data_IF_457411477363
#
_entry.id   IF_457411477363
#
_cell.length_a   1.000
_cell.length_b   1.000
_cell.length_c   1.000
_cell.angle_alpha   90.00
_cell.angle_beta   90.00
_cell.angle_gamma   90.00
#
_symmetry.space_group_name_H-M   'P 1'
#
loop_
_entity.id
_entity.type
_entity.pdbx_description
1 polymer ?
#
# COMPACT_ATOMS: atom_id res chain seq x y z
N UNK A 1 -31.71 -19.73 23.71
CA UNK A 1 -33.10 -19.68 23.03
C UNK A 1 -33.22 -18.76 22.46
N UNK A 2 -33.20 -17.04 22.62
CA UNK A 2 -33.92 -16.45 22.13
C UNK A 2 -33.37 -15.43 21.17
N UNK A 3 -31.95 -15.89 21.05
CA UNK A 3 -31.35 -14.98 20.05
C UNK A 3 -31.31 -16.29 18.87
N UNK A 4 -31.55 -17.41 18.56
CA UNK A 4 -31.96 -18.57 17.78
C UNK A 4 -33.03 -17.78 16.89
N UNK A 5 -34.45 -17.77 17.99
CA UNK A 5 -35.54 -17.29 17.52
C UNK A 5 -35.78 -15.80 16.42
N UNK A 6 -34.99 -15.01 17.27
CA UNK A 6 -34.67 -13.60 16.32
C UNK A 6 -33.91 -13.61 15.09
N UNK A 7 -32.62 -15.13 14.98
CA UNK A 7 -32.45 -15.04 14.03
C UNK A 7 -33.24 -15.45 12.73
N UNK A 8 -34.44 -16.71 12.54
CA UNK A 8 -35.20 -17.30 12.28
C UNK A 8 -35.95 -16.28 11.43
N UNK A 9 -36.64 -15.14 12.96
CA UNK A 9 -37.50 -14.58 12.17
C UNK A 9 -36.78 -13.37 11.47
N UNK A 10 -35.55 -13.33 11.27
CA UNK A 10 -34.70 -11.84 10.65
C UNK A 10 -34.40 -12.69 9.07
N UNK A 11 -34.22 -14.32 8.91
CA UNK A 11 -34.05 -14.37 7.75
C UNK A 11 -35.47 -14.81 6.57
N UNK A 12 -36.61 -15.43 7.95
CA UNK A 12 -37.66 -15.54 7.46
C UNK A 12 -38.55 -13.72 6.50
N UNK A 13 -37.89 -12.64 7.24
CA UNK A 13 -38.69 -11.34 6.83
C UNK A 13 -37.62 -10.93 5.63
N UNK A 14 -36.36 -11.38 5.34
CA UNK A 14 -35.24 -11.23 4.51
C UNK A 14 -35.73 -12.11 3.23
N UNK A 15 -36.12 -13.09 3.44
CA UNK A 15 -36.91 -13.98 2.71
C UNK A 15 -38.24 -13.49 2.11
N UNK A 16 -39.28 -12.80 2.16
CA UNK A 16 -40.17 -12.23 2.32
C UNK A 16 -39.95 -11.42 1.41
N UNK A 17 -39.39 -9.98 1.84
CA UNK A 17 -38.54 -8.64 1.20
C UNK A 17 -38.14 -9.27 -0.19
N UNK A 18 -37.03 -10.22 -0.30
CA UNK A 18 -36.65 -10.27 -1.18
C UNK A 18 -37.66 -10.70 -2.26
N UNK A 19 -38.72 -11.55 -2.54
CA UNK A 19 -39.55 -12.10 -2.79
C UNK A 19 -40.16 -11.14 -3.61
N UNK A 20 -40.78 -10.43 -2.71
CA UNK A 20 -41.94 -9.13 -2.70
C UNK A 20 -41.06 -7.87 -3.88
N UNK A 21 -39.30 -8.04 -3.94
CA UNK A 21 -38.58 -6.80 -4.31
C UNK A 21 -38.66 -5.45 -3.26
N UNK A 22 -38.73 -5.62 -2.05
CA UNK A 22 -38.50 -4.87 -1.27
C UNK A 22 -36.85 -4.38 -0.77
N UNK A 23 -36.80 -3.38 -0.46
CA UNK A 23 -35.32 -3.23 -0.15
C UNK A 23 -35.78 -2.50 1.39
N UNK A 24 -34.96 -2.94 2.30
CA UNK A 24 -35.14 -2.79 3.65
C UNK A 24 -33.45 -2.29 4.01
N UNK A 25 -33.64 -0.98 4.86
CA UNK A 25 -32.27 0.26 4.77
C UNK A 25 -32.74 0.77 6.17
N UNK A 26 -31.61 0.83 6.92
CA UNK A 26 -31.30 2.04 8.00
C UNK A 26 -31.35 3.36 6.93
N UNK A 27 -31.86 4.43 7.31
CA UNK A 27 -31.54 5.51 6.45
C UNK A 27 -30.51 6.03 7.31
N UNK A 28 -29.42 7.35 6.46
CA UNK A 28 -28.85 7.83 6.51
C UNK A 28 -28.92 9.05 7.87
N UNK A 29 -30.19 9.54 7.37
CA UNK A 29 -30.58 10.58 8.68
C UNK A 29 -31.82 9.84 9.63
N UNK A 30 -31.35 10.35 11.11
CA UNK A 30 -32.63 10.29 11.46
C UNK A 30 -32.66 8.53 12.01
N UNK A 31 -31.41 8.03 12.21
CA UNK A 31 -32.02 6.01 12.62
C UNK A 31 -33.19 5.53 12.05
N UNK A 32 -34.18 6.07 11.10
CA UNK A 32 -35.12 5.59 10.83
C UNK A 32 -35.09 4.24 10.06
N UNK A 33 -35.95 3.63 9.61
CA UNK A 33 -35.97 2.21 9.23
C UNK A 33 -36.88 2.90 7.79
N UNK A 34 -36.17 2.95 6.38
CA UNK A 34 -36.54 2.71 4.84
C UNK A 34 -37.28 1.11 4.46
N UNK A 35 -38.29 1.22 4.30
CA UNK A 35 -39.35 -0.30 3.64
C UNK A 35 -39.63 0.58 2.01
N UNK A 36 -38.91 0.16 0.94
CA UNK A 36 -39.94 0.44 -0.52
C UNK A 36 -39.25 -0.52 -1.35
N UNK A 37 -39.61 -0.24 -2.72
CA UNK A 37 -39.69 -0.79 -3.64
C UNK A 37 -38.32 -0.54 -4.14
N UNK A 38 -37.36 -0.60 -5.37
CA UNK A 38 -36.12 -0.30 -6.53
C UNK A 38 -37.08 1.01 -7.03
N UNK A 39 -38.46 0.93 -6.92
CA UNK A 39 -38.96 1.80 -7.90
C UNK A 39 -39.38 3.34 -7.11
N UNK A 40 -39.11 2.89 -5.95
CA UNK A 40 -39.97 4.33 -4.84
C UNK A 40 -38.34 5.07 -4.73
N UNK A 41 -37.41 4.03 -4.83
CA UNK A 41 -35.68 4.87 -4.75
C UNK A 41 -35.69 5.93 -5.85
N UNK A 42 -35.77 5.19 -7.02
CA UNK A 42 -35.85 6.15 -8.51
C UNK A 42 -37.05 7.07 -8.56
N UNK A 43 -38.01 6.78 -8.13
CA UNK A 43 -38.84 7.97 -7.85
C UNK A 43 -38.47 8.96 -6.41
N UNK A 44 -38.11 8.69 -5.60
CA UNK A 44 -37.54 9.83 -4.70
C UNK A 44 -36.29 10.03 -5.20
N UNK A 45 -35.58 9.56 -6.25
CA UNK A 45 -34.29 10.61 -6.74
C UNK A 45 -34.45 11.57 -7.40
N UNK A 46 -35.80 10.85 -8.63
CA UNK A 46 -36.26 12.00 -9.12
C UNK A 46 -36.81 13.00 -8.35
N UNK A 47 -37.83 13.21 -8.29
CA UNK A 47 -38.52 13.98 -7.66
C UNK A 47 -37.33 14.83 -6.55
N UNK A 48 -36.10 14.40 -6.24
CA UNK A 48 -35.24 15.41 -5.41
C UNK A 48 -34.05 16.05 -6.40
N UNK A 49 -33.90 15.13 -7.71
CA UNK A 49 -33.74 16.03 -8.90
C UNK A 49 -34.58 17.01 -9.18
N UNK A 50 -35.37 17.06 -9.48
CA UNK A 50 -36.70 18.22 -9.61
C UNK A 50 -36.58 19.14 -9.06
N UNK A 51 -36.96 18.45 -7.58
CA UNK A 51 -36.98 19.65 -6.38
C UNK A 51 -35.87 21.29 -6.22
N UNK A 52 -34.54 20.05 -6.24
CA UNK A 52 -33.42 20.67 -5.79
C UNK A 52 -32.44 21.88 -7.30
N UNK A 53 -33.07 20.95 -8.41
CA UNK A 53 -32.29 21.33 -9.49
C UNK A 53 -30.38 21.07 -9.54
N UNK A 54 -30.11 20.40 -8.39
CA UNK A 54 -28.62 19.73 -8.34
C UNK A 54 -28.27 19.29 -9.11
N UNK A 55 -28.34 18.42 -9.92
CA UNK A 55 -27.80 17.35 -11.19
C UNK A 55 -28.79 18.20 -12.42
N UNK A 56 -27.67 17.42 -13.86
CA UNK A 56 -28.01 17.56 -14.77
C UNK A 56 -27.83 16.19 -15.52
N UNK A 57 -28.74 15.65 -16.47
CA UNK A 57 -28.33 14.47 -16.56
C UNK A 57 -28.08 14.50 -17.84
N UNK A 58 -26.83 13.54 -18.08
CA UNK A 58 -25.68 14.02 -19.46
C UNK A 58 -26.57 12.86 -20.67
N UNK A 59 -26.60 13.24 -21.88
CA UNK A 59 -27.08 12.68 -22.64
C UNK A 59 -25.61 11.66 -23.26
N UNK A 60 -24.38 11.53 -22.45
CA UNK A 60 -23.30 10.27 -22.40
C UNK A 60 -22.90 10.08 -21.08
N UNK A 61 -22.63 8.71 -21.10
CA UNK A 61 -21.28 8.31 -19.92
C UNK A 61 -20.27 9.03 -20.19
N UNK A 62 -19.61 10.12 -19.37
CA UNK A 62 -18.57 10.52 -19.57
C UNK A 62 -17.57 9.41 -18.87
N UNK A 63 -17.55 9.07 -18.46
CA UNK A 63 -16.85 7.23 -17.85
C UNK A 63 -16.49 6.32 -18.98
N UNK A 64 -17.36 6.76 -20.24
CA UNK A 64 -16.88 5.85 -21.01
C UNK A 64 -15.68 5.48 -21.97
N UNK A 65 -15.06 6.85 -21.94
CA UNK A 65 -13.12 6.50 -22.74
C UNK A 65 -12.59 6.01 -21.33
N UNK A 66 -12.44 6.27 -20.08
CA UNK A 66 -11.74 5.94 -19.03
C UNK A 66 -12.06 4.33 -18.61
N UNK A 67 -13.25 3.31 -19.43
CA UNK A 67 -13.55 1.78 -19.13
C UNK A 67 -12.86 1.29 -20.53
N UNK A 68 -13.40 2.38 -21.32
CA UNK A 68 -13.01 1.80 -22.91
C UNK A 68 -11.22 1.98 -23.22
N UNK A 69 -10.58 2.14 -22.23
CA UNK A 69 -8.82 2.48 -22.35
C UNK A 69 -8.64 0.72 -22.26
N UNK A 70 -8.08 -0.20 -23.66
CA UNK A 70 -8.41 -1.17 -23.55
C UNK A 70 -6.70 -1.81 -23.16
N UNK A 71 -5.72 -0.96 -22.95
CA UNK A 71 -4.51 -1.15 -22.87
C UNK A 71 -4.01 -1.35 -21.59
N UNK A 72 -5.33 -0.93 -20.49
CA UNK A 72 -5.41 -0.80 -18.71
C UNK A 72 -5.58 -2.37 -18.22
N UNK A 73 -4.34 -3.10 -17.97
CA UNK A 73 -4.84 -4.46 -17.47
C UNK A 73 -5.24 -4.85 -15.68
N UNK A 74 -6.64 -5.20 -16.10
CA UNK A 74 -7.51 -5.47 -14.38
C UNK A 74 -6.64 -6.19 -13.74
N UNK A 75 -6.78 -6.12 -12.44
CA UNK A 75 -6.53 -6.87 -11.61
C UNK A 75 -7.93 -7.91 -11.12
N UNK A 76 -7.59 -9.12 -10.93
CA UNK A 76 -9.15 -9.74 -10.76
C UNK A 76 -8.72 -9.84 -9.26
N UNK A 77 -9.22 -8.78 -8.39
CA UNK A 77 -9.36 -8.80 -7.07
C UNK A 77 -10.63 -9.91 -6.73
N UNK A 78 -10.51 -10.48 -5.78
CA UNK A 78 -11.52 -11.64 -5.27
C UNK A 78 -11.93 -10.64 -3.85
N UNK A 79 -13.31 -10.59 -3.94
CA UNK A 79 -13.84 -10.43 -2.53
C UNK A 79 -13.93 -11.62 -1.71
N UNK A 80 -13.03 -11.52 -0.66
CA UNK A 80 -12.32 -12.54 0.40
C UNK A 80 -13.16 -12.16 1.89
N UNK A 81 -13.68 -11.13 1.47
CA UNK A 81 -14.18 -10.61 3.20
C UNK A 81 -15.40 -11.90 3.53
N UNK A 82 -16.35 -12.34 2.79
CA UNK A 82 -17.06 -13.07 3.67
C UNK A 82 -16.43 -14.68 3.27
N UNK A 83 -15.08 -14.80 2.32
CA UNK A 83 -15.36 -15.94 2.04
C UNK A 83 -14.87 -17.13 2.89
N UNK A 84 -15.30 -18.55 3.15
CA UNK A 84 -14.82 -19.64 4.52
C UNK A 84 -13.76 -19.83 4.57
N UNK A 85 -12.61 -19.41 3.65
CA UNK A 85 -10.97 -19.66 3.88
C UNK A 85 -10.74 -18.16 4.75
N UNK A 86 -11.38 -17.18 4.69
CA UNK A 86 -10.92 -16.16 4.98
C UNK A 86 -10.50 -16.16 6.51
N UNK A 87 -11.13 -16.59 7.52
CA UNK A 87 -10.71 -16.50 9.06
C UNK A 87 -9.17 -17.35 9.34
N UNK A 88 -8.84 -18.50 8.76
CA UNK A 88 -7.59 -19.26 8.31
C UNK A 88 -7.00 -18.38 7.41
N UNK A 89 -7.21 -17.70 6.15
CA UNK A 89 -6.22 -16.87 5.71
C UNK A 89 -5.42 -15.66 6.71
N UNK A 90 -6.51 -14.79 7.43
CA UNK A 90 -6.20 -14.37 8.32
C UNK A 90 -5.19 -14.95 9.45
N UNK A 91 -5.44 -16.09 10.09
CA UNK A 91 -4.65 -17.13 11.19
C UNK A 91 -3.25 -16.72 10.55
N UNK A 92 -2.81 -17.51 9.47
CA UNK A 92 -1.87 -18.17 8.62
C UNK A 92 -1.38 -16.85 8.53
N UNK A 93 -1.92 -15.48 7.65
CA UNK A 93 -1.24 -14.25 7.70
C UNK A 93 -0.59 -13.57 9.00
N UNK A 94 -1.09 -14.05 10.06
CA UNK A 94 -1.31 -12.95 11.51
C UNK A 94 0.20 -14.09 11.87
N UNK A 95 -0.09 -15.59 11.84
CA UNK A 95 1.22 -16.14 12.38
C UNK A 95 2.58 -16.02 11.56
N UNK A 96 2.78 -16.16 10.26
CA UNK A 96 3.86 -16.01 9.55
C UNK A 96 4.21 -14.91 9.26
N UNK A 97 3.81 -13.97 8.77
CA UNK A 97 4.20 -12.63 8.16
C UNK A 97 5.14 -12.09 9.41
N UNK A 98 5.05 -11.96 10.89
CA UNK A 98 5.61 -11.42 11.47
C UNK A 98 7.49 -12.10 11.20
N UNK A 99 7.35 -13.20 11.02
CA UNK A 99 8.17 -14.48 11.31
C UNK A 99 9.45 -14.01 9.37
N UNK A 100 8.47 -13.59 8.25
CA UNK A 100 8.51 -13.73 7.16
C UNK A 100 9.76 -12.12 7.19
N UNK A 101 9.01 -11.17 7.76
CA UNK A 101 9.41 -9.91 7.95
C UNK A 101 10.77 -9.52 9.09
N UNK A 102 11.06 -10.32 9.65
CA UNK A 102 12.09 -10.57 10.39
C UNK A 102 13.13 -11.77 9.60
N UNK A 103 13.52 -12.39 8.86
CA UNK A 103 14.45 -12.99 8.15
C UNK A 103 15.12 -12.30 7.03
N UNK A 104 13.25 -11.71 6.54
CA UNK A 104 14.11 -10.77 4.65
C UNK A 104 13.76 -9.56 5.22
N UNK A 105 14.44 -8.88 6.39
CA UNK A 105 14.26 -7.19 6.40
C UNK A 105 15.45 -6.35 5.84
N UNK A 106 16.71 -7.11 5.74
CA UNK A 106 18.16 -6.84 4.97
C UNK A 106 17.85 -6.76 3.43
N UNK A 107 16.63 -7.37 3.35
CA UNK A 107 17.02 -8.07 1.87
C UNK A 107 15.02 -6.99 0.85
N UNK A 108 14.81 -6.35 1.73
CA UNK A 108 13.57 -5.38 1.58
C UNK A 108 13.31 -4.05 2.13
N UNK A 109 13.65 -3.13 1.09
CA UNK A 109 13.63 -1.60 1.24
C UNK A 109 11.96 -1.25 1.21
N UNK A 110 11.67 -0.92 2.77
CA UNK A 110 10.25 -0.49 2.81
C UNK A 110 10.01 0.83 2.77
N UNK A 111 10.84 1.34 2.78
CA UNK A 111 11.15 3.30 2.37
C UNK A 111 12.30 3.36 1.41
N UNK A 112 11.52 4.58 0.74
CA UNK A 112 12.66 5.04 -0.14
C UNK A 112 13.86 5.55 0.37
N UNK A 113 14.14 5.92 1.28
CA UNK A 113 14.89 6.31 2.28
C UNK A 113 15.70 5.20 2.63
N UNK A 114 15.12 4.05 2.61
CA UNK A 114 16.14 2.89 3.09
C UNK A 114 17.31 2.58 1.56
N UNK A 115 16.10 2.34 0.14
CA UNK A 115 16.82 2.52 -0.93
C UNK A 115 18.36 3.08 -0.98
N UNK A 116 17.95 4.76 -0.58
CA UNK A 116 18.91 5.76 -0.87
C UNK A 116 20.20 5.23 0.04
N UNK A 117 19.58 5.35 1.68
CA UNK A 117 20.71 4.89 2.66
C UNK A 117 21.67 3.77 1.79
N UNK A 118 20.84 2.64 1.73
CA UNK A 118 21.95 1.74 1.10
C UNK A 118 23.05 1.66 -0.11
N UNK A 119 22.33 2.89 -1.17
CA UNK A 119 23.24 3.26 -2.35
C UNK A 119 24.60 4.44 -1.49
N UNK A 120 24.16 5.31 -0.81
CA UNK A 120 25.05 5.75 -0.36
C UNK A 120 25.87 5.44 0.10
N UNK A 121 25.31 4.69 1.00
CA UNK A 121 26.97 3.27 1.81
C UNK A 121 27.72 2.58 0.40
N UNK A 122 26.80 2.23 -0.14
CA UNK A 122 27.35 1.39 -1.47
C UNK A 122 28.32 2.25 -2.21
N UNK A 123 28.10 3.28 -2.38
CA UNK A 123 29.01 4.84 -3.02
C UNK A 123 30.08 4.97 -2.25
N UNK A 124 29.57 5.10 -0.85
CA UNK A 124 30.21 5.62 0.37
C UNK A 124 31.67 4.50 0.44
N UNK A 125 31.11 2.87 0.18
CA UNK A 125 32.33 1.74 -0.14
C UNK A 125 33.03 2.12 -1.14
N UNK A 126 33.43 2.99 -2.11
CA UNK A 126 33.53 2.72 -3.40
C UNK A 126 33.45 1.69 -4.44
N UNK A 127 32.21 1.30 -4.10
CA UNK A 127 31.51 0.33 -5.37
C UNK A 127 30.44 0.65 -6.49
N UNK A 128 30.19 1.72 -6.39
CA UNK A 128 29.80 2.53 -7.31
C UNK A 128 30.98 2.97 -8.61
N UNK A 129 31.01 2.34 -9.37
CA UNK A 129 31.73 2.83 -10.66
C UNK A 129 31.07 3.63 -11.69
N UNK A 130 31.89 4.26 -12.40
CA UNK A 130 30.85 4.55 -13.70
C UNK A 130 30.06 3.68 -14.71
N UNK A 131 30.93 2.16 -14.77
CA UNK A 131 30.10 0.73 -15.39
C UNK A 131 28.53 0.21 -14.56
N UNK A 132 28.39 0.84 -13.49
CA UNK A 132 27.86 0.27 -12.63
C UNK A 132 26.29 0.34 -13.21
N UNK A 133 25.28 -0.78 -13.29
CA UNK A 133 23.78 -0.44 -13.88
C UNK A 133 22.98 -0.78 -12.79
N UNK A 134 22.25 0.47 -12.79
CA UNK A 134 20.77 -0.11 -11.82
C UNK A 134 19.77 -0.76 -12.58
N UNK A 135 19.26 -2.37 -12.59
CA UNK A 135 18.47 -2.78 -12.92
C UNK A 135 17.18 -3.46 -11.92
N UNK A 136 15.95 -2.96 -12.80
CA UNK A 136 14.63 -3.34 -11.63
C UNK A 136 13.82 -4.21 -12.64
N UNK A 137 13.36 -5.15 -12.02
CA UNK A 137 12.51 -6.37 -12.68
C UNK A 137 11.33 -6.29 -12.19
N UNK A 138 10.43 -6.64 -12.99
CA UNK A 138 9.06 -6.30 -12.28
C UNK A 138 8.35 -8.03 -12.83
N UNK A 139 7.61 -8.76 -11.97
CA UNK A 139 7.26 -10.17 -12.23
C UNK A 139 5.86 -10.04 -12.34
N UNK A 140 5.13 -10.04 -13.34
CA UNK A 140 4.00 -10.48 -14.08
C UNK A 140 3.08 -11.50 -13.07
N UNK A 141 2.05 -11.05 -12.67
CA UNK A 141 0.95 -11.67 -12.21
C UNK A 141 0.90 -12.87 -11.28
N UNK A 142 2.17 -12.66 -10.15
CA UNK A 142 2.68 -13.19 -9.10
C UNK A 142 1.70 -13.89 -8.03
N UNK A 143 0.45 -13.12 -7.94
CA UNK A 143 -0.20 -14.22 -6.65
C UNK A 143 -1.26 -14.74 -7.51
N UNK A 144 -1.97 -14.58 -8.89
CA UNK A 144 -2.51 -15.38 -9.96
C UNK A 144 -2.05 -16.86 -10.59
N UNK A 145 -0.39 -16.45 -10.87
CA UNK A 145 0.09 -17.15 -10.75
C UNK A 145 1.37 -18.18 -10.31
N UNK A 146 1.17 -18.20 -9.01
CA UNK A 146 1.95 -18.97 -7.79
C UNK A 146 1.78 -20.32 -7.88
N UNK A 147 2.52 -21.28 -8.48
CA UNK A 147 2.51 -22.45 -8.27
C UNK A 147 2.36 -23.02 -6.71
N UNK A 148 0.92 -23.72 -6.42
CA UNK A 148 0.14 -23.97 -5.13
C UNK A 148 1.17 -24.85 -3.85
N UNK A 149 1.12 -26.16 -5.12
CA UNK A 149 1.94 -27.14 -3.89
C UNK A 149 3.38 -27.09 -3.57
N UNK A 150 4.13 -26.53 -4.66
CA UNK A 150 5.29 -25.89 -4.61
C UNK A 150 5.27 -24.69 -3.53
N UNK A 151 4.35 -23.93 -3.79
CA UNK A 151 4.40 -23.03 -2.29
C UNK A 151 4.04 -23.11 -1.19
N UNK A 152 3.21 -24.63 -1.08
CA UNK A 152 3.23 -25.00 0.46
C UNK A 152 4.51 -26.16 0.99
N UNK A 153 5.03 -26.16 0.20
CA UNK A 153 6.32 -26.66 0.38
C UNK A 153 7.54 -25.72 0.77
N UNK A 154 7.47 -25.05 0.26
CA UNK A 154 8.37 -23.71 0.10
C UNK A 154 8.08 -23.25 1.52
N UNK A 155 6.92 -22.72 1.94
CA UNK A 155 6.22 -22.29 3.02
C UNK A 155 6.91 -23.35 4.58
N UNK A 156 6.71 -24.67 4.35
CA UNK A 156 7.09 -25.77 5.05
C UNK A 156 8.40 -25.41 5.38
N UNK A 157 9.43 -24.94 4.44
CA UNK A 157 10.72 -25.43 4.20
C UNK A 157 11.51 -24.02 4.94
N UNK A 158 10.78 -23.02 4.67
CA UNK A 158 11.18 -21.59 5.29
C UNK A 158 10.69 -22.07 6.84
N UNK A 159 9.43 -22.58 7.42
CA UNK A 159 8.98 -22.46 8.52
C UNK A 159 10.28 -23.41 9.51
N UNK A 160 10.30 -24.10 9.17
CA UNK A 160 11.55 -25.84 9.70
C UNK A 160 13.18 -25.09 9.65
N UNK A 161 13.58 -24.26 8.70
CA UNK A 161 14.75 -23.45 8.29
C UNK A 161 14.72 -22.66 9.72
N UNK A 162 13.55 -21.82 9.88
CA UNK A 162 13.92 -20.32 11.17
C UNK A 162 13.31 -20.93 12.24
N UNK A 163 12.41 -21.53 12.75
CA UNK A 163 11.43 -21.74 13.19
C UNK A 163 11.31 -22.93 14.12
N UNK A 164 12.02 -24.00 13.02
CA UNK A 164 11.63 -25.72 13.53
C UNK A 164 10.34 -25.96 13.20
N UNK A 165 9.95 -27.63 13.48
CA UNK A 165 9.05 -27.70 13.59
C UNK A 165 7.16 -27.35 14.03
N UNK A 166 7.84 -25.97 14.36
CA UNK A 166 6.39 -25.55 15.31
C UNK A 166 6.39 -23.96 15.68
N UNK A 167 5.56 -23.49 15.44
CA UNK A 167 5.13 -22.11 15.07
C UNK A 167 4.35 -21.68 16.11
N UNK A 168 4.83 -21.30 17.44
CA UNK A 168 3.55 -21.05 18.74
C UNK A 168 3.76 -22.91 19.15
N UNK A 169 2.00 -23.08 19.47
CA UNK A 169 1.58 -24.21 19.42
C UNK A 169 1.20 -25.00 18.40
N UNK A 170 1.29 -24.53 17.13
CA UNK A 170 0.89 -25.30 16.06
C UNK A 170 2.13 -25.68 15.01
N UNK A 171 2.26 -26.80 14.75
CA UNK A 171 3.33 -27.73 13.50
C UNK A 171 2.83 -27.29 12.52
N UNK A 172 4.30 -27.44 11.89
CA UNK A 172 4.18 -26.43 10.05
C UNK A 172 3.31 -27.56 9.41
N UNK A 173 3.68 -29.36 9.94
CA UNK A 173 2.32 -29.77 8.92
C UNK A 173 1.18 -29.69 9.35
N UNK A 174 0.69 -28.87 9.84
CA UNK A 174 -0.51 -28.64 10.28
C UNK A 174 -0.59 -26.99 9.47
N UNK A 175 -0.10 -26.22 9.42
CA UNK A 175 -0.18 -24.78 8.87
C UNK A 175 0.23 -25.57 7.37
N UNK A 176 0.92 -25.92 7.36
CA UNK A 176 0.79 -26.88 5.72
C UNK A 176 -0.52 -26.84 5.05
N UNK A 177 -1.03 -28.00 5.78
CA UNK A 177 -2.71 -28.76 5.31
C UNK A 177 -3.63 -26.92 5.44
N UNK A 178 -3.21 -25.94 6.51
CA UNK A 178 -4.33 -25.41 6.32
C UNK A 178 -3.83 -23.71 4.96
N UNK A 179 -2.72 -23.97 4.52
CA UNK A 179 -2.37 -23.24 3.53
C UNK A 179 -3.12 -23.97 2.45
N UNK A 180 -2.65 -25.20 2.09
CA UNK A 180 -3.49 -26.15 0.81
C UNK A 180 -4.64 -26.08 1.01
N UNK A 181 -5.86 -26.08 2.29
CA UNK A 181 -6.74 -25.64 2.20
C UNK A 181 -7.00 -24.09 1.51
N UNK A 182 -6.60 -23.54 2.21
CA UNK A 182 -6.63 -22.11 2.26
C UNK A 182 -6.48 -21.43 0.15
N UNK A 183 -5.86 -22.03 -0.71
CA UNK A 183 -5.19 -22.19 -1.92
C UNK A 183 -5.89 -22.79 -2.97
N UNK A 184 -6.00 -24.33 -2.04
CA UNK A 184 -6.80 -24.82 -3.13
C UNK A 184 -8.14 -24.72 -2.91
N UNK A 185 -8.94 -24.64 -1.96
CA UNK A 185 -10.64 -24.76 -1.48
C UNK A 185 -11.14 -22.97 -1.90
N UNK A 186 -10.08 -22.18 -2.59
CA UNK A 186 -11.03 -21.15 -3.40
C UNK A 186 -11.76 -21.36 -4.05
N UNK A 187 -13.39 -20.90 -3.95
CA UNK A 187 -14.13 -20.80 -4.89
C UNK A 187 -14.50 -19.34 -5.08
N UNK A 188 -15.33 -19.11 -6.13
CA UNK A 188 -15.88 -17.92 -6.36
C UNK A 188 -17.19 -17.55 -7.15
N UNK A 189 -17.70 -16.79 -7.28
CA UNK A 189 -19.08 -16.76 -8.47
C UNK A 189 -18.50 -15.10 -9.31
N UNK A 190 -18.64 -15.46 -10.78
CA UNK A 190 -19.06 -14.45 -12.06
C UNK A 190 -20.18 -14.64 -12.53
N UNK A 191 -20.33 -13.99 -13.22
CA UNK A 191 -21.70 -14.32 -13.76
C UNK A 191 -22.46 -15.07 -14.09
N UNK A 192 -23.07 -15.25 -12.64
CA UNK A 192 -23.96 -16.65 -12.15
C UNK A 192 -23.43 -17.81 -12.51
N UNK A 193 -21.74 -18.09 -12.52
CA UNK A 193 -21.34 -19.44 -12.44
C UNK A 193 -20.28 -19.56 -11.40
N UNK A 194 -20.15 -20.30 -10.59
CA UNK A 194 -19.11 -21.34 -9.88
C UNK A 194 -17.99 -21.62 -10.45
N UNK A 195 -16.98 -20.73 -9.94
CA UNK A 195 -15.34 -21.47 -10.11
C UNK A 195 -14.54 -21.16 -9.22
N UNK A 196 -13.38 -22.58 -9.24
CA UNK A 196 -12.66 -22.76 -8.26
C UNK A 196 -11.56 -22.50 -9.06
N UNK A 197 -10.38 -21.80 -8.30
CA UNK A 197 -9.18 -21.45 -8.49
C UNK A 197 -8.51 -22.55 -8.44
N UNK A 198 -7.51 -22.95 -9.57
CA UNK A 198 -6.68 -23.86 -9.59
C UNK A 198 -5.35 -23.85 -9.82
N UNK A 199 -4.78 -22.30 -9.70
CA UNK A 199 -3.13 -21.97 -9.93
C UNK A 199 -3.57 -20.71 -9.16
N UNK A 200 -2.30 -20.30 -8.45
CA UNK A 200 -2.26 -19.03 -7.74
C UNK A 200 -3.04 -19.07 -6.25
N UNK A 201 -3.23 -18.21 -5.74
CA UNK A 201 -4.28 -17.65 -4.86
C UNK A 201 -4.88 -16.26 -4.88
N UNK A 202 -6.06 -16.45 -4.48
CA UNK A 202 -6.60 -15.79 -4.63
C UNK A 202 -6.56 -13.81 -4.14
N UNK A 203 -6.30 -13.08 -5.26
CA UNK A 203 -5.68 -11.78 -5.05
C UNK A 203 -6.74 -10.80 -4.38
N UNK A 204 -6.29 -10.88 -2.64
CA UNK A 204 -7.58 -10.46 -2.06
C UNK A 204 -7.71 -10.85 -0.65
N UNK A 205 -6.68 -12.45 -0.80
CA UNK A 205 -6.45 -12.99 0.77
C UNK A 205 -5.36 -12.41 1.27
N UNK A 206 -5.44 -12.51 2.37
CA UNK A 206 -3.69 -11.65 2.95
C UNK A 206 -3.55 -12.85 3.17
N UNK A 207 -3.51 -14.12 3.05
CA UNK A 207 -2.26 -15.22 3.44
C UNK A 207 -1.25 -15.53 1.95
N UNK A 208 -2.76 -15.39 0.80
CA UNK A 208 -1.73 -14.92 0.08
C UNK A 208 -1.01 -14.31 -0.99
N UNK A 209 -0.90 -12.96 -0.12
CA UNK A 209 -0.02 -12.13 -0.39
C UNK A 209 1.33 -12.61 0.59
N UNK A 210 1.49 -13.49 1.89
CA UNK A 210 2.83 -13.82 3.07
C UNK A 210 3.10 -14.79 1.87
N UNK A 211 2.02 -16.20 1.54
CA UNK A 211 3.05 -16.97 0.88
C UNK A 211 3.66 -16.93 -0.74
N UNK A 212 3.09 -15.33 -1.25
CA UNK A 212 4.07 -15.31 -2.58
C UNK A 212 5.36 -14.59 -1.80
N UNK A 213 5.26 -13.94 -1.16
CA UNK A 213 6.45 -13.43 -0.53
C UNK A 213 7.81 -14.16 0.03
N UNK A 214 6.88 -15.28 0.79
CA UNK A 214 8.44 -16.54 1.00
C UNK A 214 8.99 -17.29 -0.32
N UNK A 215 7.77 -17.59 -1.18
CA UNK A 215 7.48 -18.34 -2.83
C UNK A 215 9.15 -17.33 -3.34
N UNK A 216 8.56 -16.14 -3.23
CA UNK A 216 10.06 -15.10 -4.04
C UNK A 216 11.19 -15.17 -3.38
N UNK A 217 11.26 -15.21 -1.50
CA UNK A 217 12.58 -15.51 -0.46
C UNK A 217 12.78 -16.49 -1.10
N UNK A 218 12.75 -17.38 -1.74
CA UNK A 218 13.28 -18.76 -1.94
C UNK A 218 14.20 -18.72 -3.27
N UNK A 219 13.10 -17.91 -4.20
CA UNK A 219 13.42 -18.44 -5.55
C UNK A 219 14.81 -16.98 -5.78
N UNK A 220 14.62 -16.00 -4.65
CA UNK A 220 15.74 -15.21 -4.77
C UNK A 220 16.77 -15.06 -3.89
N UNK A 221 17.17 -16.11 -3.39
CA UNK A 221 17.72 -16.56 -2.51
C UNK A 221 19.39 -16.69 -3.15
N UNK A 222 19.32 -17.59 -4.71
CA UNK A 222 20.60 -17.80 -5.15
C UNK A 222 21.08 -16.30 -5.75
N UNK A 223 20.23 -15.45 -6.28
CA UNK A 223 20.62 -14.14 -6.44
C UNK A 223 21.43 -13.74 -5.91
N UNK A 224 20.83 -13.33 -4.20
CA UNK A 224 21.08 -12.67 -3.70
C UNK A 224 22.02 -12.94 -2.97
N UNK A 225 22.93 -14.30 -2.82
CA UNK A 225 24.27 -14.71 -2.36
C UNK A 225 24.97 -14.16 -3.31
N UNK A 226 25.09 -14.76 -4.51
CA UNK A 226 25.63 -14.49 -6.02
C UNK A 226 26.25 -13.20 -6.06
N UNK A 227 25.03 -11.69 -5.66
CA UNK A 227 25.13 -10.14 -6.18
C UNK A 227 26.22 -9.71 -4.54
N UNK A 228 25.83 -10.53 -3.43
CA UNK A 228 26.20 -10.24 -1.99
C UNK A 228 28.19 -10.68 -2.06
N UNK A 229 28.54 -12.09 -2.78
CA UNK A 229 29.93 -12.43 -3.18
C UNK A 229 30.41 -11.66 -4.35
N UNK A 230 29.58 -10.77 -4.95
CA UNK A 230 30.16 -10.24 -5.83
C UNK A 230 30.56 -8.63 -5.12
N UNK A 231 30.03 -8.28 -3.89
CA UNK A 231 29.90 -6.66 -3.12
C UNK A 231 28.87 -5.78 -3.97
N UNK A 232 27.84 -6.33 -4.76
CA UNK A 232 26.47 -5.72 -5.43
C UNK A 232 25.50 -6.31 -4.23
N UNK A 233 24.72 -4.82 -4.64
CA UNK A 233 23.11 -4.86 -3.72
C UNK A 233 22.09 -5.50 -4.74
N UNK A 234 21.28 -5.77 -3.53
CA UNK A 234 19.91 -6.61 -4.06
C UNK A 234 18.99 -6.40 -3.28
N UNK A 235 17.83 -6.05 -3.43
CA UNK A 235 16.81 -5.80 -2.99
C UNK A 235 15.46 -5.37 -3.07
N UNK A 236 14.26 -5.98 -2.67
CA UNK A 236 13.29 -6.08 -2.94
C UNK A 236 12.32 -4.56 -2.72
N UNK A 237 11.77 -3.61 -3.57
CA UNK A 237 11.10 -2.40 -3.59
C UNK A 237 9.51 -2.50 -3.53
N UNK A 238 9.19 -2.06 -2.42
CA UNK A 238 7.57 -2.31 -2.23
C UNK A 238 6.90 -0.79 -2.65
N UNK A 239 7.52 0.55 -3.24
CA UNK A 239 7.25 1.33 -3.54
C UNK A 239 8.45 2.78 -4.51
N UNK A 240 8.12 3.06 -5.47
CA UNK A 240 8.95 3.52 -6.11
C UNK A 240 8.52 5.20 -6.73
N UNK A 241 8.84 5.85 -5.55
CA UNK A 241 8.94 7.72 -5.71
C UNK A 241 10.16 7.82 -6.19
N UNK A 242 11.28 6.91 -5.95
CA UNK A 242 12.33 7.24 -6.21
C UNK A 242 13.26 6.94 -7.58
N UNK A 243 13.85 8.46 -8.06
CA UNK A 243 14.64 7.95 -9.06
C UNK A 243 16.40 8.27 -8.62
N UNK A 244 16.83 7.21 -9.40
CA UNK A 244 18.51 6.52 -8.81
C UNK A 244 19.22 6.97 -10.35
N UNK A 245 20.30 7.39 -10.65
CA UNK A 245 21.45 7.51 -11.74
C UNK A 245 22.31 7.44 -11.21
N UNK A 246 23.50 7.08 -12.30
CA UNK A 246 24.58 6.54 -11.70
C UNK A 246 25.36 8.10 -12.37
N UNK A 247 26.08 8.92 -11.98
CA UNK A 247 26.45 10.03 -12.68
C UNK A 247 28.04 10.14 -12.61
N UNK A 248 28.63 8.58 -14.02
CA UNK A 248 29.98 8.62 -13.62
C UNK A 248 30.67 7.92 -12.39
N UNK A 249 30.34 7.34 -11.69
CA UNK A 249 30.70 6.93 -10.34
C UNK A 249 29.93 7.75 -9.12
N UNK A 250 29.05 8.96 -9.38
CA UNK A 250 28.69 9.54 -8.15
C UNK A 250 27.44 9.36 -8.51
N UNK A 251 26.62 8.88 -7.31
CA UNK A 251 24.83 8.70 -6.98
C UNK A 251 24.36 9.98 -7.21
N UNK A 252 23.33 10.00 -7.58
CA UNK A 252 22.35 10.93 -8.12
C UNK A 252 20.51 9.98 -7.80
N UNK A 253 20.33 10.89 -6.69
CA UNK A 253 18.88 10.67 -6.45
C UNK A 253 17.91 12.03 -6.54
N UNK A 254 16.71 11.95 -6.95
CA UNK A 254 15.75 12.57 -6.90
C UNK A 254 14.33 11.98 -7.03
N UNK A 255 13.11 12.89 -6.37
CA UNK A 255 11.65 12.86 -6.78
C UNK A 255 11.19 11.91 -7.98
N UNK A 256 10.72 10.76 -8.52
CA UNK A 256 10.31 10.24 -9.62
C UNK A 256 9.23 10.27 -9.86
N UNK A 257 8.58 11.33 -11.01
CA UNK A 257 7.48 11.54 -11.36
C UNK A 257 7.13 10.38 -12.76
N UNK A 258 5.91 9.87 -12.47
CA UNK A 258 5.71 9.34 -14.02
C UNK A 258 5.09 10.27 -14.83
N UNK A 259 5.74 10.15 -16.13
CA UNK A 259 5.33 11.22 -17.40
C UNK A 259 3.87 11.58 -17.48
N UNK A 260 2.94 10.27 -17.19
CA UNK A 260 1.60 10.51 -17.07
C UNK A 260 0.70 11.18 -15.93
N UNK A 261 1.60 11.04 -15.07
CA UNK A 261 0.92 11.48 -13.32
C UNK A 261 0.55 13.17 -13.71
N UNK A 262 -0.93 13.14 -13.48
CA UNK A 262 -1.20 14.75 -13.81
C UNK A 262 -1.06 15.36 -12.31
N UNK A 263 -1.20 16.79 -12.16
CA UNK A 263 -0.45 16.88 -10.69
C UNK A 263 -1.86 17.05 -9.76
N UNK A 264 -2.49 16.31 -9.41
CA UNK A 264 -3.99 16.49 -8.91
C UNK A 264 -3.79 15.81 -7.47
N UNK A 265 -3.93 16.36 -6.59
CA UNK A 265 -4.30 16.62 -5.01
C UNK A 265 -5.47 16.85 -4.97
N UNK A 266 -5.69 17.01 -3.71
CA UNK A 266 -7.29 17.06 -2.86
C UNK A 266 -7.30 18.25 -2.87
N UNK A 267 -8.63 18.90 -3.92
CA UNK A 267 -8.48 20.50 -4.11
C UNK A 267 -8.82 21.19 -2.58
N UNK A 268 -7.93 22.19 -2.77
CA UNK A 268 -8.11 22.93 -1.22
C UNK A 268 -9.57 23.40 -1.04
N UNK A 269 -10.59 23.59 -1.30
CA UNK A 269 -11.76 23.67 -1.45
C UNK A 269 -12.56 22.99 -1.12
N UNK A 270 -12.13 21.29 -1.00
CA UNK A 270 -13.10 20.26 -1.04
C UNK A 270 -12.89 20.08 0.82
N UNK A 271 -14.37 19.58 0.96
CA UNK A 271 -14.70 19.30 2.71
C UNK A 271 -14.01 17.92 3.38
N UNK A 272 -12.75 18.26 3.38
CA UNK A 272 -11.46 17.47 4.20
C UNK A 272 -11.38 17.90 4.99
N UNK A 273 -10.63 17.14 6.26
CA UNK A 273 -10.87 18.02 7.74
C UNK A 273 -8.58 18.80 7.21
N UNK A 274 -8.45 19.79 7.90
CA UNK A 274 -7.60 20.47 7.55
C UNK A 274 -6.12 19.60 7.50
N UNK A 275 -6.13 18.99 8.89
CA UNK A 275 -4.64 18.18 8.86
C UNK A 275 -4.42 17.54 7.30
N UNK A 276 -5.89 17.00 6.56
CA UNK A 276 -5.34 16.50 5.06
C UNK A 276 -4.58 17.15 4.27
N UNK A 277 -4.77 18.52 4.44
CA UNK A 277 -3.75 19.97 3.65
C UNK A 277 -2.40 19.87 3.78
N UNK A 278 -2.53 20.11 4.86
CA UNK A 278 -1.24 20.13 5.69
C UNK A 278 -0.73 18.78 5.73
N UNK A 279 -0.85 17.49 5.48
CA UNK A 279 -0.06 16.37 5.27
C UNK A 279 0.25 16.22 4.18
N UNK A 280 -0.40 16.62 3.34
CA UNK A 280 -0.67 16.22 1.77
C UNK A 280 1.08 17.51 1.17
N UNK A 281 1.09 18.60 1.78
CA UNK A 281 2.11 19.40 1.94
C UNK A 281 3.52 18.80 2.29
N UNK A 282 3.20 18.53 3.41
CA UNK A 282 4.50 18.40 4.67
C UNK A 282 5.12 17.27 4.23
N UNK A 283 3.95 15.88 3.75
CA UNK A 283 5.13 14.42 3.28
C UNK A 283 5.69 14.90 2.01
N UNK A 284 4.55 15.58 1.28
CA UNK A 284 5.57 15.71 -0.33
C UNK A 284 7.03 16.49 -0.09
N UNK A 285 6.84 17.97 1.07
CA UNK A 285 8.23 18.03 0.98
C UNK A 285 9.33 17.52 1.48
N UNK A 286 8.82 16.42 3.18
CA UNK A 286 10.28 16.34 3.51
C UNK A 286 10.46 14.70 2.60
N UNK A 287 9.55 14.29 1.61
CA UNK A 287 9.88 13.26 0.65
C UNK A 287 11.04 13.75 -0.39
N UNK A 288 10.42 15.27 -1.16
CA UNK A 288 11.63 16.03 -1.56
C UNK A 288 13.52 15.99 -0.64
N UNK A 289 12.43 16.72 0.28
CA UNK A 289 14.11 16.73 0.75
C UNK A 289 15.26 15.28 1.10
N UNK A 290 14.55 14.04 1.13
CA UNK A 290 15.03 12.85 1.52
C UNK A 290 15.56 12.19 0.65
N UNK A 291 14.79 13.07 -0.81
CA UNK A 291 14.95 11.65 -2.45
C UNK A 291 15.89 12.68 -2.80
N UNK A 292 16.07 14.07 -2.68
CA UNK A 292 16.79 14.25 -3.49
C UNK A 292 18.77 14.51 -3.26
N UNK A 293 19.36 14.07 -3.76
CA UNK A 293 21.22 13.91 -3.50
C UNK A 293 21.31 15.12 -3.97
N UNK A 294 20.90 16.28 -4.34
CA UNK A 294 21.32 17.90 -4.96
C UNK A 294 20.46 18.67 -4.54
N UNK A 295 21.30 19.81 -3.70
CA UNK A 295 20.11 20.74 -3.74
C UNK A 295 19.31 21.29 -4.96
N UNK A 296 19.93 21.12 -6.31
CA UNK A 296 19.18 21.92 -7.78
C UNK A 296 17.71 20.52 -7.74
N UNK A 297 18.32 19.49 -7.65
CA UNK A 297 17.20 18.30 -7.43
C UNK A 297 16.07 18.55 -6.79
N UNK A 298 16.29 19.07 -5.09
CA UNK A 298 15.48 19.42 -4.32
C UNK A 298 14.66 20.70 -4.69
N UNK A 299 15.29 21.81 -5.58
CA UNK A 299 14.91 22.78 -6.15
C UNK A 299 14.01 22.94 -6.83
N UNK A 300 14.31 21.72 -8.09
CA UNK A 300 13.14 21.07 -8.89
C UNK A 300 12.21 20.62 -8.72
N UNK A 301 12.15 19.89 -7.88
CA UNK A 301 10.89 19.20 -6.88
C UNK A 301 10.34 20.30 -6.09
N UNK A 302 10.76 21.25 -5.69
CA UNK A 302 9.75 21.86 -4.50
C UNK A 302 9.11 23.05 -5.12
N UNK A 303 9.70 23.38 -6.88
CA UNK A 303 8.88 24.42 -7.35
C UNK A 303 7.63 23.49 -7.87
N UNK A 304 8.23 21.93 -8.27
CA UNK A 304 6.77 21.37 -8.83
C UNK A 304 5.48 21.28 -7.90
N UNK A 305 6.28 20.94 -6.59
CA UNK A 305 5.13 20.67 -5.30
C UNK A 305 4.27 22.25 -5.32
N UNK A 306 5.10 23.09 -5.25
CA UNK A 306 4.02 24.58 -5.39
C UNK A 306 3.39 24.62 -6.46
N UNK A 307 3.94 23.98 -7.56
CA UNK A 307 3.03 24.42 -8.75
C UNK A 307 1.40 23.77 -8.87
N UNK A 308 2.03 22.24 -8.28
CA UNK A 308 0.83 21.50 -7.90
C UNK A 308 -0.05 21.90 -6.97
N UNK A 309 0.38 22.12 -6.01
CA UNK A 309 -0.34 23.08 -5.34
C UNK A 309 -1.25 23.99 -5.21
N UNK A 310 -0.59 24.86 -6.27
CA UNK A 310 -1.07 26.11 -6.50
C UNK A 310 -2.42 26.00 -7.63
N UNK A 311 -2.36 24.84 -8.47
CA UNK A 311 -3.19 24.24 -9.70
C UNK A 311 -4.46 23.98 -8.99
N UNK A 312 -4.20 22.77 -7.60
CA UNK A 312 -5.34 22.28 -6.82
C UNK A 312 -5.76 23.36 -5.83
N UNK A 313 -6.01 24.41 -6.47
CA UNK A 313 -6.69 26.27 -5.39
C UNK A 313 -5.80 25.98 -4.04
N UNK A 314 -4.80 25.74 -3.82
CA UNK A 314 -4.01 26.14 -2.26
C UNK A 314 -3.80 27.54 -2.15
N UNK A 315 -3.92 28.40 -1.39
CA UNK A 315 -3.88 29.86 -1.08
C UNK A 315 -2.04 29.56 -0.55
N UNK A 316 -1.43 31.05 -1.91
CA UNK A 316 -0.12 30.58 -1.49
C UNK A 316 0.44 31.37 0.13
N UNK A 317 -0.36 32.07 0.82
CA UNK A 317 -0.07 31.91 2.23
C UNK A 317 -0.21 31.03 3.00
N UNK A 318 -0.74 30.03 2.89
CA UNK A 318 -1.08 28.88 3.02
C UNK A 318 0.21 28.01 2.71
N UNK A 319 0.69 27.75 1.75
CA UNK A 319 1.89 26.96 1.29
C UNK A 319 3.06 27.33 1.86
N UNK A 320 3.09 28.93 2.07
CA UNK A 320 3.92 29.34 2.22
C UNK A 320 4.37 29.07 3.97
N UNK A 321 3.45 29.59 4.61
CA UNK A 321 3.39 28.57 6.17
C UNK A 321 3.47 27.05 6.27
N UNK A 322 3.32 26.56 5.57
CA UNK A 322 3.48 24.93 5.58
C UNK A 322 5.06 24.41 5.08
N UNK A 323 5.71 24.94 4.16
CA UNK A 323 7.22 24.93 3.44
C UNK A 323 7.42 25.80 4.79
N UNK A 324 7.81 26.87 5.58
CA UNK A 324 8.37 27.28 6.38
C UNK A 324 8.21 26.35 7.64
N UNK A 325 7.66 25.87 8.19
CA UNK A 325 6.95 24.62 8.99
C UNK A 325 8.36 23.45 8.96
N UNK A 326 8.42 23.09 7.52
CA UNK A 326 9.33 22.13 7.23
C UNK A 326 10.71 22.63 7.23
N UNK A 327 10.60 23.67 6.32
CA UNK A 327 12.68 23.73 5.96
C UNK A 327 12.99 24.68 7.12
N UNK A 328 12.35 25.40 8.18
CA UNK A 328 12.55 26.53 8.90
C UNK A 328 12.81 27.70 8.81
N UNK A 329 13.31 28.43 9.46
CA UNK A 329 13.28 29.83 9.07
C UNK A 329 14.66 29.99 8.24
N UNK A 330 15.49 29.43 8.24
CA UNK A 330 16.93 29.46 7.85
C UNK A 330 16.77 29.30 6.33
N UNK A 331 16.32 28.27 5.29
CA UNK A 331 15.70 28.14 4.11
C UNK A 331 14.61 28.93 3.44
N UNK A 332 14.97 29.52 2.65
CA UNK A 332 13.49 30.64 1.90
C UNK A 332 12.72 29.33 1.30
N UNK A 333 11.79 29.80 2.11
CA UNK A 333 10.33 29.23 1.69
C UNK A 333 9.65 29.85 0.03
N UNK A 334 10.24 30.82 0.22
CA UNK A 334 9.42 32.19 -1.25
C UNK A 334 9.61 32.27 -2.20
N UNK A 335 11.10 31.85 -2.30
CA UNK A 335 11.85 32.41 -3.99
C UNK A 335 11.98 31.08 -4.82
N UNK A 336 11.57 31.50 -5.55
CA UNK A 336 11.67 30.58 -7.06
C UNK A 336 13.28 30.76 -7.51
N UNK A 337 13.81 31.53 -6.92
CA UNK A 337 15.28 31.53 -7.44
C UNK A 337 15.95 30.83 -6.59
N UNK A 338 17.10 30.20 -6.97
CA UNK A 338 18.15 29.46 -5.95
C UNK A 338 18.98 30.38 -5.17
N UNK A 339 18.39 30.33 -3.71
CA UNK A 339 19.52 31.31 -3.25
C UNK A 339 20.89 30.66 -2.79
N UNK A 340 21.94 31.31 -3.65
CA UNK A 340 23.02 31.06 -3.17
C UNK A 340 23.90 30.43 -1.81
N UNK A 341 22.93 30.56 -0.50
CA UNK A 341 23.61 30.49 1.16
C UNK A 341 22.66 29.12 1.71
N UNK A 342 21.90 28.25 0.82
CA UNK A 342 20.49 27.43 1.23
C UNK A 342 21.63 25.64 1.18
N UNK A 343 22.58 25.83 0.28
CA UNK A 343 23.10 24.31 -0.26
C UNK A 343 23.00 23.64 1.01
N UNK A 344 24.60 24.30 2.01
CA UNK A 344 25.15 24.00 3.32
C UNK A 344 24.15 23.14 4.28
N UNK A 345 23.14 24.32 4.14
CA UNK A 345 21.51 24.13 5.57
C UNK A 345 20.59 23.21 4.73
N UNK A 346 20.24 22.92 3.52
CA UNK A 346 19.95 21.73 3.01
C UNK A 346 20.14 20.41 3.11
N UNK A 347 21.54 20.17 3.29
CA UNK A 347 22.91 18.72 3.30
C UNK A 347 22.57 18.44 5.13
N UNK A 348 22.28 19.53 5.88
CA UNK A 348 22.23 19.38 7.13
C UNK A 348 20.77 19.11 7.39
N UNK A 349 19.41 19.43 7.06
CA UNK A 349 18.21 19.53 6.89
C UNK A 349 17.50 17.81 6.76
N UNK A 350 18.52 17.40 5.43
CA UNK A 350 18.25 16.38 4.88
C UNK A 350 19.29 15.02 5.40
N UNK A 351 20.35 15.39 6.37
CA UNK A 351 20.94 14.52 7.02
C UNK A 351 20.22 14.19 8.50
N UNK A 352 19.30 15.15 8.91
CA UNK A 352 18.38 15.11 10.41
C UNK A 352 17.28 14.30 9.58
N UNK A 353 16.89 14.60 8.31
CA UNK A 353 15.20 13.76 8.13
C UNK A 353 15.67 12.61 8.11
N UNK A 354 16.33 12.25 7.00
CA UNK A 354 17.15 10.86 6.76
C UNK A 354 17.30 9.92 8.16
N UNK A 355 17.71 10.41 9.50
CA UNK A 355 17.54 9.79 10.53
C UNK A 355 17.04 9.47 10.96
N UNK A 356 15.62 10.18 10.66
CA UNK A 356 14.00 9.81 11.40
C UNK A 356 13.65 8.83 11.22
N UNK A 357 12.75 8.08 11.49
CA UNK A 357 11.53 7.35 11.06
C UNK A 357 10.60 7.70 11.18
N UNK A 358 9.88 7.18 10.27
CA UNK A 358 8.45 7.93 9.20
C UNK A 358 7.58 7.10 10.33
N UNK A 359 6.29 8.08 9.97
CA UNK A 359 5.23 7.47 11.19
C UNK A 359 5.07 5.70 10.98
N UNK A 360 4.99 5.79 9.72
CA UNK A 360 5.03 4.19 9.61
C UNK A 360 5.77 3.11 10.30
N UNK A 361 7.29 3.86 9.75
CA UNK A 361 8.27 2.92 10.88
C UNK A 361 8.03 3.02 12.85
N UNK A 362 7.47 4.32 13.01
CA UNK A 362 7.23 4.30 14.59
C UNK A 362 6.07 3.39 15.15
N UNK A 363 4.94 3.56 13.68
CA UNK A 363 4.10 2.74 14.32
C UNK A 363 3.95 1.38 14.01
N UNK A 364 5.17 0.39 13.11
CA UNK A 364 5.59 -0.81 13.39
C UNK A 364 6.56 -0.94 14.37
N UNK A 365 7.70 -0.15 14.83
CA UNK A 365 8.56 -0.28 15.99
C UNK A 365 7.30 -0.04 17.45
N UNK A 366 5.99 0.53 17.47
CA UNK A 366 5.36 0.66 18.52
C UNK A 366 4.92 -1.02 18.62
N UNK A 367 4.03 -1.18 17.69
CA UNK A 367 3.81 -2.69 17.94
C UNK A 367 4.71 -4.10 18.26
N UNK A 368 5.39 -3.82 17.51
CA UNK A 368 6.95 -4.51 18.01
C UNK A 368 7.13 -4.70 19.68
N UNK A 369 7.15 -3.32 19.34
CA UNK A 369 7.43 -2.89 21.36
C UNK A 369 6.19 -3.31 22.19
N UNK A 370 5.30 -3.76 21.88
CA UNK A 370 3.76 -3.79 22.44
C UNK A 370 3.92 -5.14 22.13
N UNK A 371 4.57 -6.26 21.04
CA UNK A 371 4.22 -7.27 20.84
C UNK A 371 5.66 -8.60 22.18
N UNK A 372 6.39 -7.52 22.46
CA UNK A 372 7.75 -8.00 23.20
C UNK A 372 7.40 -7.67 24.44
N UNK A 373 6.51 -7.06 25.27
CA UNK A 373 5.66 -7.11 26.26
C UNK A 373 4.43 -8.39 26.82
N UNK A 374 3.63 -8.03 25.65
CA UNK A 374 2.84 -9.34 25.54
C UNK A 374 3.57 -10.49 25.75
N UNK A 375 4.54 -10.54 25.27
CA UNK A 375 5.46 -12.12 25.56
C UNK A 375 6.18 -12.02 26.95
N UNK A 376 6.52 -11.23 27.61
CA UNK A 376 6.69 -11.42 29.01
C UNK A 376 5.68 -11.54 30.09
N UNK A 377 4.79 -11.45 29.77
CA UNK A 377 3.16 -12.01 30.75
C UNK A 377 2.83 -13.04 30.71
N UNK A 378 4.02 -14.19 29.70
CA UNK A 378 3.05 -15.57 29.98
C UNK A 378 4.39 -16.20 30.26
N UNK A 379 5.42 -16.26 31.27
CA UNK A 379 6.69 -16.92 31.53
C UNK A 379 6.21 -18.34 31.26
N UNK A 380 7.21 -18.78 30.44
CA UNK A 380 6.86 -20.29 29.91
C UNK A 380 6.95 -21.60 31.16
N UNK A 381 6.36 -22.21 31.75
CA UNK A 381 6.38 -23.17 32.85
C UNK A 381 6.10 -24.87 32.02
#
# INVERSE_FOLDING_TARGET
MRAQREFRLVKSIRRKARKAKLIIRVCDKGGGLHIGSKSDYERKAAKYREDTKAYQELSYNPLKEMITNKGTPLRPILNTIKAVTRPISDFLDELIRPIYNEYNKDNTFTEGVDLIKCLEKYAADGHLKPQTLFCTFDINNLYTMLPQDESIRILGDFLRQHVGERVKSVSVTTIQKLAEFVQKENAFIYDNKFYKQIIGGAMGSPFTLTSANIFMWHWEKRWVRRQQSKKETYGRVSFLDVLVSNNNGALYTSVYHKPSAEPYVVPFISDHPRYTFTNIIQTALVRAIRYSSTFEAFNIERRAIRLMLSLNGYPSIYIDQQFRKVLGYSISSTSILPLIDNEGQFFQLRKKLMGQPTSRQSQVEGRIAQSKDDNAEYPVK
#
